data_IF_128036288460
#
_entry.id   IF_128036288460
#
_cell.length_a   1.000
_cell.length_b   1.000
_cell.length_c   1.000
_cell.angle_alpha   90.00
_cell.angle_beta   90.00
_cell.angle_gamma   90.00
#
_symmetry.space_group_name_H-M   'P 1'
#
loop_
_entity.id
_entity.type
_entity.pdbx_description
1 polymer ?
#
# COMPACT_ATOMS: atom_id res chain seq x y z
N UNK A 1 -12.68 32.29 -29.77
CA UNK A 1 -11.23 32.18 -29.34
C UNK A 1 -11.01 32.14 -27.94
N UNK A 2 -11.25 33.80 -26.78
CA UNK A 2 -11.30 33.93 -25.18
C UNK A 2 -11.50 32.73 -24.48
N UNK A 3 -12.95 31.47 -24.69
CA UNK A 3 -13.21 30.67 -23.78
C UNK A 3 -12.40 29.34 -24.16
N UNK A 4 -11.55 29.41 -25.23
CA UNK A 4 -11.23 27.87 -25.17
C UNK A 4 -9.80 27.60 -25.32
N UNK A 5 -8.59 28.91 -24.80
CA UNK A 5 -7.47 28.90 -24.33
C UNK A 5 -7.09 29.00 -22.90
N UNK A 6 -8.67 29.50 -22.40
CA UNK A 6 -9.19 29.77 -20.44
C UNK A 6 -9.62 28.44 -20.57
N UNK A 7 -10.05 27.34 -21.34
CA UNK A 7 -10.48 26.39 -20.62
C UNK A 7 -9.73 25.44 -20.64
N UNK A 8 -9.05 25.06 -21.38
CA UNK A 8 -7.56 24.00 -21.69
C UNK A 8 -7.02 24.26 -20.50
N UNK A 9 -6.68 25.21 -19.79
CA UNK A 9 -5.64 25.34 -18.96
C UNK A 9 -6.46 25.28 -17.61
N UNK A 10 -7.81 25.50 -17.46
CA UNK A 10 -8.44 25.67 -16.24
C UNK A 10 -8.54 23.57 -15.83
N UNK A 11 -9.07 23.17 -16.76
CA UNK A 11 -8.81 21.63 -16.64
C UNK A 11 -7.87 21.13 -16.28
N UNK A 12 -6.70 21.84 -16.91
CA UNK A 12 -5.23 21.32 -16.71
C UNK A 12 -4.79 21.67 -15.55
N UNK A 13 -5.10 22.62 -14.75
CA UNK A 13 -4.84 23.30 -13.52
C UNK A 13 -5.76 22.31 -12.13
N UNK A 14 -7.21 21.96 -12.62
CA UNK A 14 -8.05 20.88 -11.93
C UNK A 14 -6.97 19.58 -11.60
N UNK A 15 -6.81 19.31 -12.97
CA UNK A 15 -6.01 17.90 -12.87
C UNK A 15 -4.86 17.68 -12.09
N UNK A 16 -4.20 18.87 -12.31
CA UNK A 16 -2.78 18.49 -11.22
C UNK A 16 -3.33 18.79 -10.20
N UNK A 17 -4.46 19.46 -9.17
CA UNK A 17 -5.26 19.84 -8.00
C UNK A 17 -5.49 18.41 -7.48
N UNK A 18 -6.47 17.58 -8.42
CA UNK A 18 -6.44 16.60 -8.34
C UNK A 18 -6.00 15.35 -8.29
N UNK A 19 -4.91 15.55 -8.99
CA UNK A 19 -3.65 14.39 -8.76
C UNK A 19 -2.67 14.80 -7.59
N UNK A 20 -2.28 16.20 -7.25
CA UNK A 20 -2.13 16.59 -5.84
C UNK A 20 -2.61 16.26 -4.18
N UNK A 21 -3.94 16.05 -4.82
CA UNK A 21 -4.73 15.64 -2.95
C UNK A 21 -4.71 14.12 -3.66
N UNK A 22 -5.10 13.34 -4.47
CA UNK A 22 -5.15 11.79 -4.42
C UNK A 22 -3.51 11.35 -3.76
N UNK A 23 -2.38 12.16 -4.34
CA UNK A 23 -0.88 11.08 -3.52
C UNK A 23 -1.22 11.84 -2.24
N UNK A 24 -1.44 13.06 -1.42
CA UNK A 24 -1.73 13.28 -0.31
C UNK A 24 -2.88 12.30 0.17
N UNK A 25 -3.67 12.11 -0.44
CA UNK A 25 -4.42 11.57 0.37
C UNK A 25 -4.11 10.01 0.62
N UNK A 26 -3.91 9.43 -0.35
CA UNK A 26 -3.26 8.05 -0.18
C UNK A 26 -1.88 7.85 0.78
N UNK A 27 -0.80 9.15 0.79
CA UNK A 27 0.26 8.92 1.66
C UNK A 27 -0.26 9.04 3.34
N UNK A 28 -1.41 9.85 3.30
CA UNK A 28 -1.99 10.26 4.89
C UNK A 28 -2.79 8.70 5.25
N UNK A 29 -3.57 8.50 4.02
CA UNK A 29 -4.00 7.07 4.39
C UNK A 29 -3.38 5.69 5.12
N UNK A 30 -2.17 5.85 4.29
CA UNK A 30 -0.73 4.87 4.64
C UNK A 30 -0.51 5.63 5.66
N UNK A 31 -0.65 6.55 6.43
CA UNK A 31 0.25 6.49 8.04
C UNK A 31 -1.18 6.59 8.42
N UNK A 32 -2.15 6.78 8.36
CA UNK A 32 -3.52 6.77 9.32
C UNK A 32 -3.35 4.86 9.73
N UNK A 33 -3.40 3.70 8.63
CA UNK A 33 -3.54 2.74 8.39
C UNK A 33 -2.05 2.24 9.34
N UNK A 34 -0.83 2.57 9.43
CA UNK A 34 0.01 2.64 10.49
C UNK A 34 0.20 2.66 11.60
N UNK A 35 -0.78 3.90 12.41
CA UNK A 35 -1.35 4.15 13.43
C UNK A 35 -2.10 2.81 13.58
N UNK A 36 -3.31 2.60 13.03
CA UNK A 36 -4.12 1.40 12.94
C UNK A 36 -3.44 0.10 13.33
N UNK A 37 -2.41 -0.46 14.70
CA UNK A 37 -1.39 -1.45 13.89
C UNK A 37 -1.75 -2.00 15.92
N UNK A 38 -1.56 -3.58 15.28
CA UNK A 38 -1.19 -4.28 16.76
C UNK A 38 0.11 -5.14 16.40
N UNK A 39 0.51 -4.76 17.62
CA UNK A 39 1.81 -5.12 17.56
C UNK A 39 1.84 -6.75 17.99
N UNK A 40 2.52 -8.23 17.29
CA UNK A 40 2.44 -8.83 17.92
C UNK A 40 3.74 -9.64 17.96
N UNK A 41 3.59 -10.35 19.52
CA UNK A 41 4.98 -10.58 20.65
C UNK A 41 5.77 -11.51 19.60
N UNK A 42 5.75 -11.92 18.60
CA UNK A 42 6.75 -13.30 17.90
C UNK A 42 7.20 -12.59 16.73
N UNK A 43 6.85 -11.65 16.68
CA UNK A 43 7.26 -10.76 15.20
C UNK A 43 7.55 -9.42 15.44
N UNK A 44 8.87 -9.04 14.64
CA UNK A 44 9.07 -7.49 14.60
C UNK A 44 7.95 -6.83 13.82
N UNK A 45 7.47 -7.45 12.73
CA UNK A 45 6.46 -6.54 12.63
C UNK A 45 4.96 -6.46 12.70
N UNK A 46 4.36 -5.37 12.97
CA UNK A 46 3.16 -4.89 13.43
C UNK A 46 2.49 -5.70 12.76
N UNK A 47 0.53 -5.97 12.73
CA UNK A 47 -0.18 -6.04 11.85
C UNK A 47 -0.99 -4.48 11.87
N UNK A 48 -0.64 -4.14 10.59
CA UNK A 48 -1.71 -2.94 9.88
C UNK A 48 -2.46 -2.72 9.18
N UNK A 49 -3.09 -1.60 9.17
CA UNK A 49 -4.62 -1.51 7.78
C UNK A 49 -3.70 -0.82 6.52
N UNK A 50 -2.01 -0.62 6.64
CA UNK A 50 -1.69 -0.31 5.80
C UNK A 50 -2.02 -1.06 4.16
N UNK A 51 -1.85 -1.96 4.83
CA UNK A 51 -1.98 -3.21 3.08
C UNK A 51 -3.44 -3.22 3.01
N UNK A 52 -4.40 -2.77 3.38
CA UNK A 52 -5.42 -2.17 2.34
C UNK A 52 -5.82 -1.07 1.82
N UNK A 53 -5.13 0.10 2.33
CA UNK A 53 -4.50 1.49 1.62
C UNK A 53 -4.35 0.88 0.12
N UNK A 54 -3.24 -0.17 0.11
CA UNK A 54 -2.47 -0.32 -1.03
C UNK A 54 -3.20 -1.18 -2.07
N UNK A 55 -4.22 -2.10 -1.53
CA UNK A 55 -4.65 -2.66 -2.41
C UNK A 55 -6.29 -1.86 -2.76
N UNK A 56 -6.52 -1.05 -2.48
CA UNK A 56 -7.94 -0.33 -2.72
C UNK A 56 -7.48 1.04 -3.83
N UNK A 57 -6.19 1.65 -3.35
CA UNK A 57 -5.99 3.01 -4.05
C UNK A 57 -5.63 2.69 -5.30
N UNK A 58 -5.05 1.61 -5.91
CA UNK A 58 -4.73 2.00 -6.99
C UNK A 58 -6.29 1.65 -8.31
N UNK A 59 -7.86 0.90 -7.49
CA UNK A 59 -8.38 1.11 -8.56
C UNK A 59 -9.83 1.81 -8.33
N UNK A 60 -9.45 2.70 -6.89
CA UNK A 60 -10.19 3.85 -7.01
C UNK A 60 -9.44 4.84 -7.82
N UNK A 61 -8.33 5.26 -7.80
CA UNK A 61 -7.68 6.40 -7.83
C UNK A 61 -7.01 6.45 -9.25
N UNK A 62 -6.60 5.04 -9.68
CA UNK A 62 -5.38 4.85 -10.62
C UNK A 62 -4.38 5.00 -10.40
N UNK A 63 -3.03 3.15 -10.97
CA UNK A 63 -2.33 3.08 -10.92
C UNK A 63 -1.00 4.07 -10.56
N UNK A 64 -0.91 4.84 -11.49
CA UNK A 64 -0.01 6.20 -11.23
C UNK A 64 -0.97 6.93 -10.12
N UNK A 65 -1.35 7.86 -9.41
CA UNK A 65 -1.80 8.30 -8.07
C UNK A 65 -1.69 7.16 -6.86
N UNK A 66 -1.63 6.48 -6.92
CA UNK A 66 -1.26 5.23 -6.15
C UNK A 66 0.01 5.13 -5.53
N UNK A 67 0.55 4.92 -7.17
CA UNK A 67 2.01 4.63 -6.98
C UNK A 67 2.68 6.14 -6.38
N UNK A 68 2.33 6.66 -6.89
CA UNK A 68 3.54 8.62 -6.39
C UNK A 68 2.51 8.42 -4.94
N UNK A 69 1.46 8.21 -4.72
CA UNK A 69 1.24 8.44 -2.72
C UNK A 69 1.68 7.44 -2.03
N UNK A 70 1.99 5.90 -2.54
CA UNK A 70 2.76 4.94 -1.75
C UNK A 70 4.05 5.85 -1.52
N UNK A 71 4.88 6.00 -3.03
CA UNK A 71 6.07 6.56 -3.03
C UNK A 71 6.72 7.62 -1.76
N UNK A 72 5.85 9.09 -2.17
CA UNK A 72 5.32 9.74 -0.99
C UNK A 72 5.40 9.34 0.43
N UNK A 73 4.38 8.16 0.84
CA UNK A 73 4.74 8.02 1.84
C UNK A 73 6.30 7.29 2.43
N UNK A 74 7.08 6.67 1.33
CA UNK A 74 8.08 5.59 1.48
C UNK A 74 9.04 6.78 1.97
N UNK A 75 9.17 7.72 0.72
CA UNK A 75 9.87 9.10 1.17
C UNK A 75 10.11 9.89 2.47
N UNK A 76 8.96 9.94 2.68
CA UNK A 76 8.50 10.55 4.06
C UNK A 76 9.25 9.99 5.23
N UNK A 77 8.80 8.21 4.90
CA UNK A 77 9.10 7.27 6.53
C UNK A 77 10.61 7.30 6.40
N UNK A 78 11.41 7.49 5.35
CA UNK A 78 12.86 6.94 5.04
C UNK A 78 13.44 8.51 5.63
N UNK A 79 12.94 9.45 5.42
CA UNK A 79 13.29 10.91 5.70
C UNK A 79 13.59 10.64 7.65
N UNK A 80 12.11 10.57 8.19
CA UNK A 80 11.89 10.25 9.30
C UNK A 80 12.89 9.32 10.04
N UNK A 81 13.10 8.32 9.68
CA UNK A 81 14.24 7.24 10.12
C UNK A 81 15.66 7.98 10.10
N UNK A 82 16.13 8.75 9.44
CA UNK A 82 17.26 9.27 9.37
C UNK A 82 17.31 10.08 10.21
N UNK A 83 16.53 11.31 10.57
CA UNK A 83 16.39 12.59 11.24
C UNK A 83 16.23 12.72 12.43
N UNK A 84 15.65 10.66 13.52
CA UNK A 84 15.23 11.03 14.68
C UNK A 84 13.62 11.08 14.70
N UNK A 85 12.98 12.00 13.87
CA UNK A 85 11.96 12.65 13.88
C UNK A 85 10.84 11.56 13.36
N UNK A 86 9.93 10.84 14.35
CA UNK A 86 9.46 9.91 14.97
C UNK A 86 8.04 10.29 14.92
N UNK A 87 7.93 11.11 13.19
CA UNK A 87 6.47 11.44 12.80
C UNK A 87 5.47 9.94 11.78
N UNK A 88 6.43 9.45 11.29
CA UNK A 88 5.80 8.16 10.12
C UNK A 88 6.34 7.13 10.18
N UNK A 89 6.53 6.71 11.59
CA UNK A 89 7.66 5.09 11.47
C UNK A 89 6.92 4.03 11.99
N UNK A 90 6.07 3.26 11.65
CA UNK A 90 6.35 1.62 11.90
C UNK A 90 7.31 1.00 10.98
N UNK A 91 7.87 1.90 10.15
CA UNK A 91 8.99 1.10 9.10
C UNK A 91 10.34 0.79 10.28
N UNK A 92 10.28 -0.17 10.97
CA UNK A 92 11.36 -0.41 11.39
C UNK A 92 12.41 -1.64 10.30
N UNK A 93 13.52 -1.58 10.52
CA UNK A 93 14.20 -2.78 9.20
C UNK A 93 14.06 -4.28 9.16
N UNK A 94 12.92 -4.27 10.16
CA UNK A 94 12.40 -5.59 9.78
C UNK A 94 10.86 -5.34 8.57
N UNK A 95 10.70 -4.07 8.66
CA UNK A 95 9.36 -3.85 7.53
C UNK A 95 9.54 -3.28 5.94
N UNK A 96 10.93 -3.52 5.94
CA UNK A 96 11.14 -2.69 4.60
C UNK A 96 11.20 -4.03 3.37
N UNK A 97 10.69 -5.18 3.72
CA UNK A 97 10.47 -6.08 2.35
C UNK A 97 8.77 -5.29 2.33
N UNK A 98 8.32 -5.61 3.27
CA UNK A 98 6.55 -5.27 3.09
C UNK A 98 6.47 -3.92 2.26
N UNK A 99 7.51 -3.25 2.72
CA UNK A 99 7.21 -1.63 2.03
C UNK A 99 7.62 -1.66 0.69
N UNK A 100 8.31 -2.35 0.08
CA UNK A 100 8.95 -2.71 -0.95
C UNK A 100 7.79 -3.37 -1.96
N UNK A 101 7.24 -4.52 -1.37
CA UNK A 101 5.84 -5.13 -1.77
C UNK A 101 4.66 -4.08 -1.96
N UNK A 102 4.43 -3.08 -1.47
CA UNK A 102 3.51 -1.28 -1.35
C UNK A 102 3.71 -1.39 -2.98
N UNK A 103 5.12 -0.68 -3.26
CA UNK A 103 5.00 -0.61 -4.81
C UNK A 103 5.26 -1.67 -6.06
N UNK A 104 5.31 -2.65 -5.65
CA UNK A 104 5.08 -3.96 -6.30
C UNK A 104 3.63 -4.19 -6.73
N UNK A 105 3.25 -4.85 -5.58
CA UNK A 105 1.50 -4.75 -5.96
C UNK A 105 0.89 -4.15 -6.62
N UNK A 106 0.31 -2.98 -6.71
CA UNK A 106 0.02 -2.23 -7.57
C UNK A 106 0.10 -2.12 -9.29
N UNK A 107 1.23 -2.27 -9.35
CA UNK A 107 1.72 -2.73 -10.53
C UNK A 107 1.18 -4.48 -10.96
N UNK A 108 1.40 -5.55 -10.25
CA UNK A 108 0.85 -6.93 -10.37
C UNK A 108 -1.10 -6.80 -10.38
N UNK A 109 -1.40 -6.58 -9.94
CA UNK A 109 -2.74 -6.07 -9.42
C UNK A 109 -3.66 -5.47 -11.06
N UNK A 110 -3.08 -4.19 -11.81
CA UNK A 110 -3.24 -4.09 -12.96
C UNK A 110 -3.42 -5.08 -14.09
N UNK A 111 -2.35 -6.38 -13.76
CA UNK A 111 -2.57 -6.91 -14.88
C UNK A 111 -4.18 -8.70 -14.61
N UNK A 112 -4.97 -8.19 -14.09
CA UNK A 112 -5.89 -9.09 -13.72
C UNK A 112 -7.41 -8.45 -14.28
N UNK A 113 -8.56 -9.15 -14.89
CA UNK A 113 -9.27 -8.27 -15.12
C UNK A 113 -10.44 -7.41 -14.16
N UNK A 114 -10.69 -6.36 -14.58
CA UNK A 114 -11.54 -5.59 -13.62
C UNK A 114 -13.31 -5.99 -13.37
N UNK A 115 -13.58 -7.71 -13.45
CA UNK A 115 -14.61 -8.36 -12.86
C UNK A 115 -14.20 -8.68 -11.37
N UNK A 116 -15.76 -8.65 -10.77
CA UNK A 116 -15.69 -9.11 -9.22
C UNK A 116 -14.50 -10.26 -9.08
N UNK A 117 -14.62 -11.30 -9.64
CA UNK A 117 -13.40 -12.16 -9.52
C UNK A 117 -12.10 -11.49 -9.83
N UNK A 118 -12.05 -11.02 -11.07
CA UNK A 118 -10.66 -10.62 -11.44
C UNK A 118 -10.06 -9.81 -10.03
N UNK A 119 -10.59 -8.62 -9.70
CA UNK A 119 -10.64 -7.94 -8.68
C UNK A 119 -10.05 -8.65 -7.50
N UNK A 120 -10.89 -9.46 -6.88
CA UNK A 120 -10.88 -10.10 -5.64
C UNK A 120 -9.44 -10.69 -6.31
N UNK A 121 -9.20 -11.39 -6.49
CA UNK A 121 -7.35 -12.46 -7.32
C UNK A 121 -6.73 -11.31 -7.84
N UNK A 122 -6.95 -10.10 -8.18
CA UNK A 122 -5.86 -9.26 -7.89
C UNK A 122 -5.17 -9.16 -6.60
N UNK A 123 -6.38 -8.54 -5.72
CA UNK A 123 -6.16 -7.66 -4.46
C UNK A 123 -5.28 -9.32 -3.51
N UNK A 124 -5.65 -10.35 -3.82
CA UNK A 124 -5.31 -11.46 -2.94
C UNK A 124 -3.81 -12.32 -3.72
N UNK A 125 -3.54 -11.57 -5.25
CA UNK A 125 -2.11 -11.84 -5.48
C UNK A 125 -0.93 -10.78 -5.07
N UNK A 126 -1.68 -9.44 -4.58
CA UNK A 126 -0.95 -8.55 -4.08
C UNK A 126 -0.55 -8.28 -2.81
N UNK A 127 -1.33 -8.71 -1.65
CA UNK A 127 -1.42 -9.60 -0.69
C UNK A 127 -0.35 -10.12 -0.55
N UNK A 128 -0.69 -11.00 -1.27
CA UNK A 128 0.13 -12.42 -0.97
C UNK A 128 1.44 -12.35 -1.47
N UNK A 129 1.68 -11.19 -2.27
CA UNK A 129 3.09 -10.83 -3.09
C UNK A 129 3.78 -9.59 -2.07
N UNK A 130 3.35 -9.06 -0.97
CA UNK A 130 3.29 -8.25 -0.16
C UNK A 130 3.94 -8.84 1.51
N UNK A 131 3.55 -10.06 1.26
CA UNK A 131 3.85 -10.94 2.68
C UNK A 131 4.98 -12.07 2.13
N UNK A 132 5.19 -12.24 0.80
CA UNK A 132 6.65 -12.99 0.75
C UNK A 132 7.49 -12.03 0.34
N UNK A 133 7.72 -10.63 -0.27
CA UNK A 133 8.48 -9.88 -0.13
C UNK A 133 8.89 -9.54 1.26
N UNK A 134 8.06 -9.28 2.24
CA UNK A 134 7.90 -9.21 3.53
C UNK A 134 8.55 -10.35 4.07
N UNK A 135 8.42 -11.85 4.09
CA UNK A 135 8.94 -12.60 4.60
C UNK A 135 10.52 -13.36 4.05
N UNK A 136 10.60 -12.91 3.06
CA UNK A 136 11.99 -12.59 1.96
C UNK A 136 12.40 -11.71 2.81
N UNK A 137 12.63 -10.80 3.33
CA UNK A 137 13.18 -9.35 3.34
C UNK A 137 13.76 -10.16 5.05
N UNK A 138 13.06 -10.38 5.85
CA UNK A 138 12.84 -10.47 7.18
C UNK A 138 13.86 -12.07 7.25
N UNK A 139 13.83 -12.86 6.56
CA UNK A 139 15.15 -13.77 6.63
C UNK A 139 16.35 -13.54 6.30
N UNK A 140 16.65 -12.19 5.77
CA UNK A 140 18.35 -11.71 5.63
C UNK A 140 18.06 -10.88 7.06
N UNK A 141 17.20 -9.52 6.87
CA UNK A 141 17.36 -9.09 7.94
C UNK A 141 17.68 -9.85 9.28
N UNK A 142 16.63 -11.03 10.09
CA UNK A 142 17.44 -11.40 11.03
C UNK A 142 18.19 -12.50 11.11
N UNK A 143 18.68 -12.53 9.84
CA UNK A 143 19.41 -14.47 9.83
C UNK A 143 18.78 -15.78 10.11
N UNK A 144 18.05 -15.48 9.78
CA UNK A 144 17.20 -16.81 10.29
C UNK A 144 16.53 -17.68 9.01
N UNK A 145 16.10 -19.16 8.69
CA UNK A 145 15.85 -19.65 7.60
C UNK A 145 14.62 -19.55 7.16
N UNK A 146 13.90 -19.64 5.78
CA UNK A 146 13.21 -19.31 4.83
C UNK A 146 11.90 -20.13 5.74
N UNK A 147 11.86 -21.04 6.01
CA UNK A 147 10.56 -21.71 6.79
C UNK A 147 10.46 -20.35 8.05
N UNK A 148 11.23 -20.34 9.10
CA UNK A 148 11.07 -19.43 9.93
C UNK A 148 10.16 -18.02 9.65
N UNK A 149 11.20 -17.54 8.69
CA UNK A 149 10.67 -16.10 7.92
C UNK A 149 9.19 -16.62 7.26
N UNK A 150 8.84 -17.49 6.81
CA UNK A 150 7.42 -17.69 6.26
C UNK A 150 6.45 -17.58 8.01
N UNK A 151 7.13 -18.91 8.85
CA UNK A 151 6.31 -18.52 9.88
C UNK A 151 6.29 -17.57 10.84
N UNK A 152 7.20 -16.76 11.14
CA UNK A 152 6.75 -15.39 11.88
C UNK A 152 6.49 -13.92 10.95
N UNK A 153 6.79 -14.29 9.26
CA UNK A 153 6.77 -13.08 8.57
C UNK A 153 5.34 -12.82 7.54
N UNK A 154 4.80 -14.13 7.42
CA UNK A 154 4.07 -14.51 6.45
C UNK A 154 2.51 -15.27 7.07
N UNK A 155 2.56 -16.41 7.91
CA UNK A 155 1.31 -17.17 8.35
C UNK A 155 0.48 -16.18 8.98
N UNK A 156 1.54 -15.48 10.45
CA UNK A 156 0.42 -14.93 11.06
C UNK A 156 -0.64 -13.78 10.68
N UNK A 157 -0.35 -12.91 9.43
CA UNK A 157 -0.54 -12.12 8.60
C UNK A 157 -1.56 -12.34 7.58
N UNK A 158 -2.26 -13.46 7.41
CA UNK A 158 -2.46 -14.14 6.30
C UNK A 158 -4.39 -14.06 7.00
N UNK A 159 -4.59 -14.40 8.32
CA UNK A 159 -6.08 -14.21 8.53
C UNK A 159 -6.20 -13.09 8.70
N UNK A 160 -5.76 -11.23 9.22
CA UNK A 160 -6.39 -10.61 8.69
C UNK A 160 -5.91 -10.28 7.50
N UNK A 161 -5.18 -10.16 6.89
CA UNK A 161 -4.91 -9.58 4.89
C UNK A 161 -5.84 -10.32 4.55
N UNK A 162 -6.89 -11.65 4.83
CA UNK A 162 -7.93 -11.91 4.32
C UNK A 162 -9.28 -11.60 4.53
N UNK A 163 -9.48 -10.80 5.72
CA UNK A 163 -10.32 -9.90 5.64
C UNK A 163 -9.96 -8.78 5.20
N UNK A 164 -8.93 -8.13 4.89
CA UNK A 164 -8.55 -6.42 4.33
C UNK A 164 -8.90 -7.07 3.14
N UNK A 165 -8.35 -8.41 2.29
CA UNK A 165 -9.22 -8.13 1.05
C UNK A 165 -10.55 -8.56 0.33
N UNK A 166 -11.13 -8.77 1.34
CA UNK A 166 -12.61 -8.46 1.55
C UNK A 166 -13.39 -7.34 1.45
N UNK A 167 -12.92 -6.75 2.74
CA UNK A 167 -13.13 -5.02 2.94
C UNK A 167 -12.69 -4.40 1.38
N UNK A 168 -11.65 -4.91 1.02
CA UNK A 168 -10.94 -4.13 0.25
C UNK A 168 -12.13 -4.13 -1.10
N UNK A 169 -12.22 -5.12 -1.30
CA UNK A 169 -13.19 -5.64 -2.50
C UNK A 169 -14.70 -5.38 -2.37
N UNK A 170 -15.20 -4.91 -1.20
CA UNK A 170 -16.05 -4.59 -0.62
C UNK A 170 -15.96 -2.95 -0.97
N UNK A 171 -15.30 -1.87 -0.58
CA UNK A 171 -14.88 -0.44 -1.01
C UNK A 171 -14.56 -0.05 -2.18
N UNK A 172 -14.34 -0.91 -2.90
CA UNK A 172 -14.24 -0.96 -4.29
C UNK A 172 -15.38 -1.18 -5.07
N UNK A 173 -16.30 -2.23 -4.53
CA UNK A 173 -17.09 -1.95 -5.51
C UNK A 173 -18.57 -1.04 -4.94
N UNK A 174 -18.13 -0.84 -3.87
CA UNK A 174 -19.36 0.24 -3.42
C UNK A 174 -18.44 1.77 -3.49
N UNK A 175 -17.48 2.31 -4.39
CA UNK A 175 -17.10 3.54 -4.08
C UNK A 175 -16.31 3.81 -5.84
N UNK A 176 -15.75 2.17 -6.53
CA UNK A 176 -15.30 2.28 -7.72
C UNK A 176 -16.36 1.44 -8.70
N UNK A 177 -17.22 2.12 -9.58
CA UNK A 177 -18.30 1.16 -10.57
C UNK A 177 -19.02 -0.08 -9.96
#
# INVERSE_FOLDING_TARGET
MYKALYGDSRLAVNDRISFAIDVLGVAGMLYIGALARIPLPFTPAPLTLQTLVVLVAPFLLGRSRALAGIGLYLVLGLSASITNVSVFTTASGATCGYLAGFLVAPVVMARFPKTPAGVFTAMAAGSMLILLLGALWLSVFLRISPGQAVLIGLAPFLPGDMIKVALACVIVRRLGV
#
